data_IF_954256640714
#
_entry.id   IF_954256640714
#
_cell.length_a   1.000
_cell.length_b   1.000
_cell.length_c   1.000
_cell.angle_alpha   90.00
_cell.angle_beta   90.00
_cell.angle_gamma   90.00
#
_symmetry.space_group_name_H-M   'P 1'
#
loop_
_entity.id
_entity.type
_entity.pdbx_description
1 polymer ?
#
# COMPACT_ATOMS: atom_id res chain seq x y z
N UNK A 1 -1.10 -27.03 18.90
CA UNK A 1 -2.63 -26.11 18.71
C UNK A 1 -3.24 -25.20 18.11
N UNK A 2 -2.15 -23.77 17.92
CA UNK A 2 -2.69 -23.03 17.16
C UNK A 2 -2.37 -23.93 15.25
N UNK A 3 -1.49 -24.75 15.18
CA UNK A 3 -1.21 -24.85 14.06
C UNK A 3 -2.20 -25.63 13.28
N UNK A 4 -3.22 -26.68 13.65
CA UNK A 4 -4.16 -27.80 13.08
C UNK A 4 -5.43 -26.58 12.49
N UNK A 5 -5.49 -25.47 13.21
CA UNK A 5 -6.69 -24.75 12.51
C UNK A 5 -6.14 -24.50 11.34
N UNK A 6 -5.23 -24.28 10.60
CA UNK A 6 -4.97 -23.75 9.12
C UNK A 6 -5.67 -25.04 8.20
N UNK A 7 -6.00 -24.75 7.18
CA UNK A 7 -6.83 -25.93 6.27
C UNK A 7 -6.32 -24.64 5.17
N UNK A 8 -5.41 -24.30 4.31
CA UNK A 8 -5.25 -23.36 3.63
C UNK A 8 -6.15 -23.67 2.26
N UNK A 9 -7.52 -23.16 2.28
CA UNK A 9 -8.30 -22.73 1.06
C UNK A 9 -7.71 -23.13 -0.65
N UNK A 10 -7.96 -22.75 -1.25
CA UNK A 10 -7.43 -22.79 -2.97
C UNK A 10 -6.65 -21.67 -2.89
N UNK A 11 -5.25 -22.12 -3.06
CA UNK A 11 -3.66 -20.88 -3.21
C UNK A 11 -4.47 -19.47 -3.72
N UNK A 12 -5.05 -19.65 -4.34
CA UNK A 12 -5.44 -18.42 -5.11
C UNK A 12 -6.33 -17.94 -4.36
N UNK A 13 -7.33 -18.31 -3.35
CA UNK A 13 -8.25 -17.15 -2.55
C UNK A 13 -6.85 -16.79 -1.49
N UNK A 14 -6.39 -17.47 -1.25
CA UNK A 14 -5.53 -16.90 -0.05
C UNK A 14 -4.95 -15.87 -0.84
N UNK A 15 -4.06 -15.75 -1.83
CA UNK A 15 -3.28 -14.87 -2.61
C UNK A 15 -4.43 -13.02 -2.93
N UNK A 16 -5.89 -13.61 -3.33
CA UNK A 16 -6.30 -12.74 -3.63
C UNK A 16 -6.80 -11.96 -2.04
N UNK A 17 -7.34 -12.74 -0.97
CA UNK A 17 -7.67 -12.47 0.24
C UNK A 17 -6.05 -11.61 0.88
N UNK A 18 -4.77 -11.87 0.26
CA UNK A 18 -3.67 -11.09 0.62
C UNK A 18 -3.67 -9.76 -0.04
N UNK A 19 -3.90 -9.62 -1.34
CA UNK A 19 -4.02 -8.02 -2.17
C UNK A 19 -4.89 -7.26 -1.86
N UNK A 20 -6.38 -7.98 -1.50
CA UNK A 20 -7.24 -7.13 -0.52
C UNK A 20 -6.97 -6.63 0.72
N UNK A 21 -6.30 -7.31 1.59
CA UNK A 21 -5.96 -6.42 2.81
C UNK A 21 -4.45 -5.55 2.90
N UNK A 22 -3.57 -6.09 1.88
CA UNK A 22 -2.20 -5.12 1.42
C UNK A 22 -2.98 -3.95 0.82
N UNK A 23 -3.79 -4.08 0.09
CA UNK A 23 -4.24 -2.89 -0.44
C UNK A 23 -5.20 -2.03 0.29
N UNK A 24 -5.96 -2.44 0.84
CA UNK A 24 -6.86 -1.68 1.89
C UNK A 24 -5.90 -0.88 3.52
N UNK A 25 -4.90 -1.86 3.59
CA UNK A 25 -4.22 -1.21 4.96
C UNK A 25 -2.77 -0.11 4.33
N UNK A 26 -2.36 -0.55 2.61
CA UNK A 26 -2.29 0.97 2.30
C UNK A 26 -2.54 2.18 1.75
N UNK A 27 -4.31 1.91 1.70
CA UNK A 27 -5.29 2.69 1.34
C UNK A 27 -5.10 3.69 2.81
N UNK A 28 -5.69 2.68 4.03
CA UNK A 28 -5.76 3.24 5.42
C UNK A 28 -4.68 3.99 5.99
N UNK A 29 -3.76 3.47 5.61
CA UNK A 29 -2.00 4.28 6.09
C UNK A 29 -1.98 5.69 5.37
N UNK A 30 -2.61 5.61 3.75
CA UNK A 30 -2.56 7.24 3.46
C UNK A 30 -3.69 7.62 4.41
N UNK A 31 -4.44 7.53 4.35
CA UNK A 31 -5.47 7.95 4.85
C UNK A 31 -5.30 8.84 6.34
N UNK A 32 -4.82 7.42 6.87
CA UNK A 32 -4.41 7.94 8.14
C UNK A 32 -3.20 8.85 8.14
N UNK A 33 -2.08 8.34 7.97
CA UNK A 33 -0.92 10.05 7.59
C UNK A 33 -1.48 11.22 6.86
N UNK A 34 -2.34 11.37 6.24
CA UNK A 34 -3.02 13.05 5.92
C UNK A 34 -3.71 13.60 7.31
N UNK A 35 -4.23 12.57 7.23
CA UNK A 35 -5.43 13.00 9.21
C UNK A 35 -4.14 13.29 10.31
N UNK A 36 -3.05 12.52 10.30
CA UNK A 36 -2.46 12.99 11.34
C UNK A 36 -1.01 13.59 10.50
N UNK A 37 -1.00 14.17 9.84
CA UNK A 37 -0.08 14.82 9.09
C UNK A 37 1.55 14.07 9.24
N UNK A 38 1.27 13.01 9.04
CA UNK A 38 2.55 12.35 9.31
C UNK A 38 3.57 12.33 7.78
N UNK A 39 4.20 13.36 7.62
CA UNK A 39 4.89 13.70 6.13
C UNK A 39 6.13 12.31 5.98
N UNK A 40 6.46 11.40 6.97
CA UNK A 40 7.35 10.06 6.88
C UNK A 40 6.38 9.46 5.98
N UNK A 41 4.97 9.26 6.11
CA UNK A 41 3.97 8.06 5.77
C UNK A 41 3.73 8.45 4.29
N UNK A 42 3.33 9.79 3.58
CA UNK A 42 2.09 10.32 2.70
C UNK A 42 3.72 10.18 1.28
N UNK A 43 2.64 9.53 0.74
CA UNK A 43 2.65 9.37 -0.26
C UNK A 43 1.90 10.82 -1.49
N UNK A 44 1.38 11.34 -1.63
CA UNK A 44 0.63 12.37 -2.09
C UNK A 44 0.23 13.03 -1.66
N UNK A 45 0.73 14.80 -1.45
CA UNK A 45 0.52 16.00 -0.26
C UNK A 45 -0.68 16.36 -1.18
N UNK A 46 -1.15 16.83 0.20
CA UNK A 46 -2.42 17.77 0.01
C UNK A 46 -3.57 16.58 0.18
N UNK A 47 -4.96 17.38 0.30
CA UNK A 47 -6.03 16.38 0.21
C UNK A 47 -6.38 15.56 -0.80
N UNK A 48 -5.56 15.24 -2.13
CA UNK A 48 -5.60 14.59 -3.21
C UNK A 48 -5.03 12.89 -1.98
N UNK A 49 -3.84 12.95 -1.05
CA UNK A 49 -3.76 12.16 -0.46
C UNK A 49 -4.74 11.16 0.23
N UNK A 50 -5.65 11.26 0.80
CA UNK A 50 -6.92 11.28 1.40
C UNK A 50 -7.82 10.47 0.45
N UNK A 51 -8.42 11.34 -0.75
CA UNK A 51 -9.34 10.52 -1.74
C UNK A 51 -8.10 9.06 -1.83
N UNK A 52 -6.81 9.35 -2.68
CA UNK A 52 -6.14 8.33 -3.02
C UNK A 52 -6.44 7.36 -2.02
N UNK A 53 -5.88 7.43 -0.74
CA UNK A 53 -6.22 6.11 0.15
C UNK A 53 -7.55 5.79 0.21
N UNK A 54 -8.81 6.55 0.15
CA UNK A 54 -10.32 6.04 0.24
C UNK A 54 -10.60 5.31 -1.09
N UNK A 55 -9.90 5.49 -2.26
CA UNK A 55 -9.74 4.80 -3.86
C UNK A 55 -9.48 3.45 -3.78
N UNK A 56 -8.01 3.53 -2.72
CA UNK A 56 -7.07 2.31 -2.43
C UNK A 56 -8.07 1.32 -2.00
N UNK A 57 -8.27 2.05 -0.75
CA UNK A 57 -9.34 0.70 0.05
C UNK A 57 -10.25 0.23 -0.76
N UNK A 58 -11.54 1.45 -1.71
CA UNK A 58 -12.29 0.60 -2.25
C UNK A 58 -12.04 -0.23 -3.87
N UNK A 59 -10.93 0.28 -4.40
CA UNK A 59 -10.36 -0.23 -5.20
C UNK A 59 -10.04 -2.04 -4.91
N UNK A 60 -9.50 -1.69 -3.62
CA UNK A 60 -9.08 -3.70 -3.37
C UNK A 60 -9.86 -4.02 -3.20
N UNK A 61 -11.51 -3.51 -2.22
CA UNK A 61 -12.90 -4.43 -1.95
C UNK A 61 -12.95 -4.59 -3.64
N UNK A 62 -13.47 -3.75 -4.34
CA UNK A 62 -13.79 -4.14 -6.11
C UNK A 62 -13.27 -5.39 -6.76
N UNK A 63 -12.10 -5.11 -6.44
CA UNK A 63 -11.16 -6.19 -7.51
C UNK A 63 -11.18 -7.63 -6.83
N UNK A 64 -11.14 -7.46 -5.32
CA UNK A 64 -11.37 -8.95 -4.31
C UNK A 64 -12.84 -10.03 -4.96
N UNK A 65 -13.88 -8.83 -4.91
CA UNK A 65 -15.29 -9.65 -5.48
C UNK A 65 -15.27 -9.53 -7.11
N UNK A 66 -14.27 -9.10 -7.58
CA UNK A 66 -14.17 -9.29 -9.11
C UNK A 66 -13.10 -10.12 -9.35
N UNK A 67 -12.78 -10.89 -8.18
CA UNK A 67 -11.25 -11.65 -8.88
C UNK A 67 -11.92 -13.12 -8.49
N UNK A 68 -12.49 -13.41 -7.99
CA UNK A 68 -13.51 -14.59 -7.31
C UNK A 68 -14.88 -14.91 -7.16
N UNK A 69 -15.64 -16.13 -8.11
CA UNK A 69 -16.76 -16.28 -8.27
C UNK A 69 -17.44 -16.67 -7.04
N UNK A 70 -16.28 -18.08 -6.18
CA UNK A 70 -16.44 -18.81 -5.60
C UNK A 70 -16.26 -18.87 -3.66
N UNK A 71 -16.52 -17.08 -3.60
CA UNK A 71 -16.22 -16.43 -2.18
C UNK A 71 -17.14 -16.99 -1.08
N UNK A 72 -18.20 -17.98 -1.47
CA UNK A 72 -19.18 -18.48 -0.59
C UNK A 72 -19.07 -20.21 -0.31
N UNK A 73 -18.14 -20.84 -0.92
CA UNK A 73 -17.51 -22.28 -0.71
C UNK A 73 -17.09 -22.15 0.58
N UNK A 74 -17.05 -23.19 1.67
CA UNK A 74 -16.48 -23.26 2.66
C UNK A 74 -14.97 -23.27 2.32
N UNK A 75 -14.23 -21.73 2.59
CA UNK A 75 -13.00 -21.39 2.47
C UNK A 75 -12.16 -21.31 3.51
N UNK A 76 -11.33 -20.24 3.38
CA UNK A 76 -10.26 -20.33 4.30
C UNK A 76 -10.49 -20.16 5.63
N UNK A 77 -10.24 -20.64 7.03
CA UNK A 77 -10.81 -20.56 8.30
C UNK A 77 -10.25 -19.50 8.57
N UNK A 78 -10.97 -18.69 9.84
CA UNK A 78 -10.72 -17.20 10.53
C UNK A 78 -9.11 -16.92 11.00
N UNK A 79 -8.32 -18.22 11.67
CA UNK A 79 -7.64 -18.22 11.75
C UNK A 79 -6.45 -17.98 10.64
N UNK A 80 -6.76 -18.45 9.46
CA UNK A 80 -6.05 -18.03 8.08
C UNK A 80 -5.84 -16.39 7.59
N UNK A 81 -7.21 -16.19 7.29
CA UNK A 81 -7.35 -14.37 7.64
C UNK A 81 -6.63 -13.80 8.16
N UNK A 82 -6.63 -14.50 9.61
CA UNK A 82 -5.68 -13.20 11.01
C UNK A 82 -4.50 -13.68 9.70
N UNK A 83 -3.73 -14.94 9.74
CA UNK A 83 -2.48 -14.95 9.24
C UNK A 83 -1.79 -14.18 8.06
N UNK A 84 -3.06 -14.03 7.12
CA UNK A 84 -2.76 -13.48 5.65
C UNK A 84 -2.82 -11.96 6.21
N UNK A 85 -3.84 -11.50 6.97
CA UNK A 85 -3.35 -10.34 7.52
C UNK A 85 -2.84 -9.46 8.09
N UNK A 86 -2.04 -10.60 9.20
CA UNK A 86 -0.91 -9.77 9.62
C UNK A 86 0.48 -9.64 8.46
N UNK A 87 0.51 -10.62 7.59
CA UNK A 87 1.38 -11.00 6.47
C UNK A 87 1.63 -9.17 5.86
N UNK A 88 0.15 -9.32 5.26
CA UNK A 88 -0.08 -8.09 3.94
C UNK A 88 -0.12 -6.75 5.10
N UNK A 89 -0.16 -6.31 6.71
CA UNK A 89 0.15 -5.79 7.40
C UNK A 89 1.59 -5.42 7.51
N UNK A 90 2.46 -6.71 7.69
CA UNK A 90 3.58 -6.79 7.81
C UNK A 90 5.06 -6.16 6.59
N UNK A 91 4.00 -6.45 5.46
CA UNK A 91 4.67 -6.41 3.95
C UNK A 91 3.93 -4.69 3.33
N UNK A 92 3.10 -4.06 4.22
CA UNK A 92 2.14 -2.82 3.75
C UNK A 92 3.04 -1.51 4.13
N UNK A 93 3.76 -2.26 5.71
CA UNK A 93 3.99 -0.92 6.64
C UNK A 93 5.33 -0.30 5.54
N UNK A 94 6.47 -1.39 5.59
CA UNK A 94 7.87 -1.51 4.64
C UNK A 94 7.77 -0.63 3.40
N UNK A 95 6.45 -1.31 2.94
CA UNK A 95 5.80 -0.77 1.11
C UNK A 95 5.94 0.55 1.07
N UNK A 96 5.07 1.15 2.09
CA UNK A 96 4.75 2.19 2.45
C UNK A 96 5.75 3.33 2.73
N UNK A 97 6.92 3.30 3.32
CA UNK A 97 8.31 3.73 3.38
C UNK A 97 9.27 3.70 2.24
N UNK A 98 9.70 2.68 1.62
CA UNK A 98 9.96 2.40 0.68
C UNK A 98 10.04 3.45 -0.67
N UNK A 99 8.45 3.34 -0.96
CA UNK A 99 7.51 3.91 -1.42
C UNK A 99 7.82 5.96 -1.47
N UNK A 100 7.48 5.55 -0.12
CA UNK A 100 7.42 7.91 -0.19
C UNK A 100 9.25 8.11 -0.17
N UNK A 101 10.38 7.12 0.74
CA UNK A 101 11.35 7.67 0.23
C UNK A 101 12.28 7.10 -0.87
N UNK A 102 11.31 6.55 -2.49
CA UNK A 102 11.47 6.76 -3.60
C UNK A 102 11.13 7.90 -4.03
N UNK A 103 9.89 8.41 -3.64
CA UNK A 103 9.32 9.18 -4.30
C UNK A 103 9.81 10.86 -3.86
N UNK A 104 10.34 10.90 -2.14
CA UNK A 104 11.33 11.95 -1.98
C UNK A 104 12.46 12.34 -2.64
N UNK A 105 13.30 11.00 -3.20
CA UNK A 105 14.80 11.27 -4.29
C UNK A 105 13.86 11.23 -5.25
N UNK A 106 12.86 10.84 -5.94
CA UNK A 106 12.75 11.53 -7.54
C UNK A 106 12.58 13.08 -7.29
N UNK A 107 11.57 13.44 -6.34
CA UNK A 107 11.66 15.12 -6.49
C UNK A 107 12.48 15.65 -6.20
N UNK A 108 14.11 15.52 -5.22
CA UNK A 108 14.73 15.79 -5.35
C UNK A 108 15.49 15.91 -6.54
N UNK A 109 15.45 15.12 -7.19
CA UNK A 109 16.59 14.73 -8.56
C UNK A 109 15.87 15.62 -9.29
N UNK A 110 14.60 15.99 -9.72
CA UNK A 110 13.33 16.37 -10.41
C UNK A 110 13.88 18.25 -9.94
N UNK A 111 14.16 18.79 -9.32
CA UNK A 111 14.18 19.82 -8.16
C UNK A 111 15.62 20.55 -8.77
N UNK A 112 16.78 19.45 -9.06
CA UNK A 112 18.19 19.50 -9.33
C UNK A 112 17.91 20.83 -10.31
N UNK A 113 18.64 22.13 -10.11
CA UNK A 113 19.11 22.40 -11.24
C UNK A 113 19.81 22.12 -12.53
N UNK A 114 19.58 22.35 -13.62
CA UNK A 114 20.42 21.98 -14.92
C UNK A 114 21.97 22.33 -14.85
N UNK A 115 23.02 21.55 -15.00
CA UNK A 115 24.35 21.96 -14.76
C UNK A 115 24.92 22.74 -15.63
N UNK A 116 23.80 22.73 -16.93
CA UNK A 116 24.16 24.22 -17.68
C UNK A 116 23.92 25.78 -17.40
N UNK A 117 23.14 25.63 -16.26
CA UNK A 117 23.47 27.14 -15.97
C UNK A 117 24.20 27.45 -14.80
N UNK A 118 24.71 26.84 -14.15
CA UNK A 118 25.76 27.21 -13.13
C UNK A 118 27.13 27.42 -14.20
N UNK A 119 27.38 26.87 -15.53
CA UNK A 119 28.58 27.58 -16.37
C UNK A 119 28.42 29.05 -16.64
N UNK A 120 27.13 29.40 -17.08
CA UNK A 120 27.03 30.68 -17.37
C UNK A 120 26.76 31.82 -16.40
N UNK A 121 27.39 31.75 -15.26
CA UNK A 121 27.39 32.39 -14.01
C UNK A 121 28.96 33.14 -14.16
N UNK A 122 28.84 34.45 -14.77
CA UNK A 122 30.49 35.17 -14.71
C UNK A 122 30.57 35.42 -13.75
N UNK A 123 32.11 35.10 -13.11
CA UNK A 123 32.78 35.44 -11.76
C UNK A 123 32.67 36.70 -12.02
N UNK A 124 31.88 37.63 -11.21
CA UNK A 124 32.36 39.05 -11.16
C UNK A 124 33.14 39.10 -9.66
#
# INVERSE_FOLDING_TARGET
MFFDLLHFGSGQQAINYFVLCFGAILGTIQAAAIRYNRRDLIWIEERGGYLFGVVLVAASFIWFFLADEEIFIPGLAGGELFVIFVAALLAAVPTTRVVNAALIRARLLAAAPEPAAREKEPLI
#
